data_IF_436867272796
#
_entry.id   IF_436867272796
#
_cell.length_a   1.000
_cell.length_b   1.000
_cell.length_c   1.000
_cell.angle_alpha   90.00
_cell.angle_beta   90.00
_cell.angle_gamma   90.00
#
_symmetry.space_group_name_H-M   'P 1'
#
loop_
_entity.id
_entity.type
_entity.pdbx_description
1 polymer ?
#
# COMPACT_ATOMS: atom_id res chain seq x y z
N UNK A 1 -12.09 85.05 9.04
CA UNK A 1 -12.77 83.48 8.68
C UNK A 1 -12.31 82.44 9.22
N UNK A 2 -11.96 81.64 9.70
CA UNK A 2 -10.53 80.54 10.26
C UNK A 2 -11.49 79.11 9.69
N UNK A 3 -11.59 78.52 8.45
CA UNK A 3 -12.30 77.35 8.20
C UNK A 3 -10.92 76.29 8.73
N UNK A 4 -11.48 75.36 9.87
CA UNK A 4 -10.74 74.29 10.23
C UNK A 4 -11.10 73.08 9.46
N UNK A 5 -9.61 72.91 9.16
CA UNK A 5 -9.78 71.91 8.54
C UNK A 5 -9.62 70.44 9.32
N UNK A 6 -10.29 69.79 9.49
CA UNK A 6 -10.21 68.55 10.09
C UNK A 6 -9.88 67.59 9.36
N UNK A 7 -8.51 66.74 9.80
CA UNK A 7 -8.24 65.50 9.02
C UNK A 7 -9.01 64.37 9.14
N UNK A 8 -9.63 63.91 8.75
CA UNK A 8 -10.27 62.78 8.54
C UNK A 8 -9.18 61.35 8.84
N UNK A 9 -9.13 60.79 9.92
CA UNK A 9 -8.44 59.48 10.16
C UNK A 9 -8.90 58.67 9.35
N UNK A 10 -7.63 58.10 8.43
CA UNK A 10 -7.98 56.99 7.31
C UNK A 10 -8.63 55.41 8.41
N UNK A 11 -9.02 55.60 7.90
CA UNK A 11 -9.44 53.91 8.40
C UNK A 11 -8.63 52.72 7.61
N UNK A 12 -7.99 52.35 8.61
CA UNK A 12 -6.94 51.40 8.25
C UNK A 12 -7.61 50.15 7.28
N UNK A 13 -7.63 49.57 6.37
CA UNK A 13 -8.09 48.73 5.86
C UNK A 13 -7.57 47.71 6.56
N UNK A 14 -8.50 46.74 7.16
CA UNK A 14 -8.39 45.21 7.50
C UNK A 14 -8.68 44.27 6.92
N UNK A 15 -7.90 44.13 6.01
CA UNK A 15 -7.86 43.00 5.37
C UNK A 15 -8.10 42.22 5.83
N UNK A 16 -9.21 41.07 5.95
CA UNK A 16 -9.02 39.90 6.55
C UNK A 16 -9.01 39.43 4.98
N UNK A 17 -8.20 38.81 5.06
CA UNK A 17 -7.85 37.74 4.03
C UNK A 17 -8.43 36.33 4.48
N UNK A 18 -9.51 36.09 4.24
CA UNK A 18 -10.00 34.69 4.05
C UNK A 18 -9.18 34.20 3.05
N UNK A 19 -8.69 32.79 3.77
CA UNK A 19 -8.05 32.13 2.38
C UNK A 19 -8.94 30.96 2.52
N UNK A 20 -9.92 31.43 1.88
CA UNK A 20 -10.88 30.53 1.40
C UNK A 20 -9.70 29.34 0.32
N UNK A 21 -9.06 28.47 0.72
CA UNK A 21 -8.99 28.00 0.10
C UNK A 21 -9.85 27.04 -1.53
N UNK A 22 -10.03 26.99 -2.21
CA UNK A 22 -11.11 27.05 -3.25
C UNK A 22 -11.98 25.52 -3.31
N UNK A 23 -12.83 25.75 -3.09
CA UNK A 23 -14.00 24.80 -2.66
C UNK A 23 -13.69 23.26 -3.74
N UNK A 24 -12.57 22.46 -3.47
CA UNK A 24 -12.56 21.18 -3.51
C UNK A 24 -13.34 20.61 -2.83
N UNK A 25 -15.12 20.39 -2.68
CA UNK A 25 -15.45 19.80 -1.78
C UNK A 25 -14.91 18.30 -1.92
N UNK A 26 -14.46 17.65 -0.60
CA UNK A 26 -13.63 16.41 -0.69
C UNK A 26 -14.64 14.89 -1.35
N UNK A 27 -16.09 14.87 -1.78
CA UNK A 27 -17.25 14.80 -2.38
C UNK A 27 -17.08 15.07 -4.33
N UNK A 28 -16.27 16.35 -4.13
CA UNK A 28 -16.57 16.78 -5.87
C UNK A 28 -15.54 16.25 -6.48
N UNK A 29 -14.07 15.65 -5.62
CA UNK A 29 -12.99 14.53 -6.17
C UNK A 29 -13.49 12.87 -6.58
N UNK A 30 -14.28 12.34 -5.66
CA UNK A 30 -14.98 11.69 -5.78
C UNK A 30 -16.19 11.37 -7.05
N UNK A 31 -16.80 12.43 -6.93
CA UNK A 31 -17.66 12.10 -8.29
C UNK A 31 -17.05 12.80 -9.99
N UNK A 32 -15.63 13.29 -10.51
CA UNK A 32 -14.78 13.56 -11.28
C UNK A 32 -13.76 12.53 -10.84
N UNK A 33 -13.51 11.19 -10.10
CA UNK A 33 -12.44 10.33 -10.21
C UNK A 33 -12.94 9.46 -11.71
N UNK A 34 -12.21 10.04 -12.38
CA UNK A 34 -12.32 9.50 -13.92
C UNK A 34 -11.31 8.49 -13.46
N UNK A 35 -10.89 6.96 -13.98
CA UNK A 35 -9.74 6.70 -13.81
C UNK A 35 -8.54 6.56 -15.34
N UNK A 36 -7.88 7.36 -14.87
CA UNK A 36 -6.82 7.54 -15.43
C UNK A 36 -6.11 6.52 -15.80
N UNK A 37 -6.54 5.62 -17.20
CA UNK A 37 -6.08 3.71 -17.96
C UNK A 37 -4.52 4.20 -17.23
N UNK A 38 -3.52 4.75 -17.56
CA UNK A 38 -2.67 4.60 -17.34
C UNK A 38 -1.67 5.54 -15.74
N UNK A 39 -2.79 6.55 -15.10
CA UNK A 39 -1.69 7.56 -14.39
C UNK A 39 -2.10 6.80 -13.33
N UNK A 40 -3.45 5.82 -12.88
CA UNK A 40 -3.89 5.06 -11.96
C UNK A 40 -2.61 4.07 -11.29
N UNK A 41 -1.55 3.52 -12.18
CA UNK A 41 -0.79 2.73 -11.71
C UNK A 41 0.07 3.37 -11.03
N UNK A 42 1.12 4.79 -11.39
CA UNK A 42 1.87 5.42 -11.23
C UNK A 42 1.48 6.21 -9.55
N UNK A 43 0.22 6.36 -9.41
CA UNK A 43 -1.04 6.92 -8.18
C UNK A 43 -0.67 5.63 -7.39
N UNK A 44 -0.56 4.34 -7.28
CA UNK A 44 -0.58 2.96 -6.65
C UNK A 44 0.14 3.12 -6.30
N UNK A 45 1.53 2.69 -6.77
CA UNK A 45 3.34 2.99 -6.80
C UNK A 45 3.29 3.91 -5.40
N UNK A 46 2.85 5.39 -6.42
CA UNK A 46 3.38 6.12 -5.61
C UNK A 46 2.47 6.42 -3.95
N UNK A 47 1.47 5.72 -3.71
CA UNK A 47 1.11 5.17 -2.66
C UNK A 47 1.73 4.18 -1.34
N UNK A 48 2.13 3.49 -2.40
CA UNK A 48 3.04 2.17 -1.84
C UNK A 48 4.14 2.79 -1.44
N UNK A 49 5.27 3.32 -1.96
CA UNK A 49 5.98 4.41 -1.28
C UNK A 49 6.10 5.50 -0.04
N UNK A 50 4.74 5.79 -0.08
CA UNK A 50 4.82 6.78 0.60
C UNK A 50 3.71 6.41 1.69
N UNK A 51 3.16 5.51 1.80
CA UNK A 51 2.76 4.64 3.00
C UNK A 51 2.87 3.59 3.31
N UNK A 52 3.94 3.83 4.24
CA UNK A 52 4.61 2.34 4.54
C UNK A 52 3.34 0.71 4.98
N UNK A 53 2.47 1.35 5.69
CA UNK A 53 1.54 0.31 6.51
C UNK A 53 0.51 0.08 5.01
N UNK A 54 0.48 0.70 3.93
CA UNK A 54 -0.21 -0.03 2.58
C UNK A 54 0.90 -0.81 1.87
N UNK A 55 1.70 -0.72 1.49
CA UNK A 55 2.86 -1.37 1.13
C UNK A 55 3.44 -2.57 1.82
N UNK A 56 3.09 -2.45 3.30
CA UNK A 56 3.18 -3.38 4.07
C UNK A 56 2.14 -4.60 3.70
N UNK A 57 0.59 -3.97 3.53
CA UNK A 57 -0.07 -4.96 3.34
C UNK A 57 0.13 -6.01 2.44
N UNK A 58 0.22 -5.07 1.41
CA UNK A 58 0.54 -5.82 -0.05
C UNK A 58 1.93 -6.72 -0.30
N UNK A 59 2.58 -6.73 1.02
CA UNK A 59 3.85 -7.86 1.11
C UNK A 59 3.36 -9.32 1.65
N UNK A 60 2.31 -8.51 2.62
CA UNK A 60 1.82 -9.48 3.14
C UNK A 60 1.33 -10.74 2.77
N UNK A 61 0.70 -10.10 2.04
CA UNK A 61 -0.62 -10.84 1.03
C UNK A 61 -0.03 -11.65 0.57
N UNK A 62 0.65 -11.05 -0.07
CA UNK A 62 1.73 -12.20 -1.30
C UNK A 62 2.52 -13.25 -0.84
N UNK A 63 3.24 -13.28 0.78
CA UNK A 63 4.20 -13.84 1.21
C UNK A 63 3.02 -14.81 1.41
N UNK A 64 2.36 -14.29 2.28
CA UNK A 64 0.98 -15.55 3.05
C UNK A 64 0.15 -16.03 1.75
N UNK A 65 0.18 -15.82 0.77
CA UNK A 65 -0.58 -16.54 -0.68
C UNK A 65 0.60 -17.83 -0.90
N UNK A 66 1.93 -18.24 -0.46
CA UNK A 66 2.59 -19.32 0.16
C UNK A 66 2.92 -19.68 -1.13
N UNK A 67 3.15 -20.42 -1.65
CA UNK A 67 4.03 -21.47 -2.28
C UNK A 67 3.17 -22.72 -3.06
N UNK A 68 3.72 -22.98 -3.94
CA UNK A 68 2.68 -24.08 -5.09
C UNK A 68 3.23 -24.90 -5.55
N UNK A 69 3.08 -26.10 -5.41
CA UNK A 69 3.70 -27.39 -5.91
C UNK A 69 2.51 -28.02 -6.70
N UNK A 70 2.73 -29.49 -7.96
CA UNK A 70 2.02 -30.30 -8.32
C UNK A 70 1.52 -31.35 -8.35
N UNK A 71 0.35 -31.94 -8.65
CA UNK A 71 0.52 -33.64 -8.49
C UNK A 71 0.09 -34.15 -9.85
N UNK A 72 0.35 -35.31 -9.90
CA UNK A 72 0.38 -35.53 -11.51
C UNK A 72 0.02 -37.01 -11.12
N UNK A 73 -0.76 -37.64 -12.22
CA UNK A 73 -1.29 -38.71 -12.06
C UNK A 73 -0.19 -39.87 -12.93
N UNK A 74 1.30 -39.49 -13.53
CA UNK A 74 2.54 -40.20 -13.64
C UNK A 74 3.03 -39.63 -13.01
N UNK A 75 4.44 -39.99 -12.23
CA UNK A 75 5.46 -39.74 -11.64
C UNK A 75 6.83 -39.23 -12.27
N UNK A 76 6.86 -39.62 -13.85
CA UNK A 76 7.61 -39.23 -14.34
C UNK A 76 7.17 -37.70 -14.62
N UNK A 77 5.97 -38.00 -15.25
CA UNK A 77 5.83 -36.10 -15.42
C UNK A 77 5.51 -35.66 -14.13
N UNK A 78 5.61 -35.82 -12.99
CA UNK A 78 5.35 -35.06 -11.98
C UNK A 78 6.69 -34.63 -11.37
N UNK A 79 7.59 -35.76 -11.41
CA UNK A 79 8.98 -35.33 -11.23
C UNK A 79 9.88 -34.27 -12.05
N UNK A 80 9.80 -34.15 -13.37
CA UNK A 80 10.01 -33.70 -14.31
C UNK A 80 9.59 -32.51 -14.46
N UNK A 81 8.20 -32.13 -14.41
CA UNK A 81 7.12 -30.71 -13.87
C UNK A 81 7.79 -30.09 -12.73
N UNK A 82 7.76 -30.60 -11.21
CA UNK A 82 8.68 -30.07 -10.69
C UNK A 82 9.53 -29.46 -10.22
N UNK A 83 10.70 -30.47 -11.23
CA UNK A 83 12.01 -29.72 -11.18
C UNK A 83 11.59 -28.56 -12.39
N UNK A 84 11.26 -28.66 -13.45
CA UNK A 84 10.41 -27.07 -14.25
C UNK A 84 10.36 -25.79 -13.63
N UNK A 85 9.19 -26.43 -12.54
CA UNK A 85 8.56 -25.25 -12.02
C UNK A 85 9.52 -24.81 -10.96
N UNK A 86 10.36 -25.52 -10.46
CA UNK A 86 11.48 -25.55 -9.35
C UNK A 86 12.83 -24.48 -10.09
N UNK A 87 12.63 -24.16 -11.85
CA UNK A 87 14.30 -24.05 -11.61
C UNK A 87 14.18 -22.77 -13.17
N UNK A 88 12.75 -22.53 -13.31
CA UNK A 88 12.24 -22.23 -14.60
C UNK A 88 12.79 -20.81 -14.07
N UNK A 89 13.56 -19.73 -15.74
CA UNK A 89 13.93 -18.82 -15.14
C UNK A 89 12.74 -17.50 -14.89
N UNK A 90 13.18 -16.58 -14.21
CA UNK A 90 11.42 -15.71 -14.54
C UNK A 90 12.34 -13.95 -14.21
N UNK A 91 13.78 -14.14 -14.06
CA UNK A 91 14.32 -12.64 -14.83
C UNK A 91 15.95 -12.90 -14.53
N UNK A 92 16.79 -11.80 -14.16
CA UNK A 92 17.73 -11.72 -13.90
C UNK A 92 17.90 -12.11 -12.54
N UNK A 93 18.75 -13.22 -12.00
CA UNK A 93 19.07 -14.11 -10.70
C UNK A 93 17.76 -14.39 -10.00
N UNK A 94 16.36 -14.63 -10.89
CA UNK A 94 15.54 -14.70 -9.84
C UNK A 94 14.93 -16.39 -10.98
N UNK A 95 14.55 -17.53 -9.79
CA UNK A 95 13.66 -18.65 -10.51
C UNK A 95 13.19 -18.95 -9.62
N UNK A 96 11.76 -20.23 -10.46
CA UNK A 96 11.04 -21.32 -10.37
C UNK A 96 9.50 -20.30 -10.06
N UNK A 97 8.80 -21.00 -9.76
CA UNK A 97 7.07 -20.63 -10.25
C UNK A 97 6.68 -19.81 -9.45
N UNK A 98 7.24 -19.99 -7.86
CA UNK A 98 6.57 -19.36 -6.76
C UNK A 98 7.60 -18.25 -6.81
N UNK A 99 8.46 -17.57 -7.25
CA UNK A 99 8.67 -16.00 -7.85
C UNK A 99 8.44 -15.36 -8.51
N UNK A 100 7.72 -15.77 -9.74
CA UNK A 100 7.09 -15.28 -10.59
C UNK A 100 5.76 -15.40 -10.11
N UNK A 101 4.75 -15.94 -9.17
CA UNK A 101 3.67 -15.62 -8.59
C UNK A 101 3.56 -14.74 -8.06
N UNK A 102 5.01 -14.29 -6.80
CA UNK A 102 5.17 -13.35 -6.17
C UNK A 102 5.02 -11.74 -7.10
N UNK A 103 5.66 -11.90 -7.62
CA UNK A 103 6.03 -10.68 -8.59
C UNK A 103 4.78 -10.61 -9.79
N UNK A 104 4.11 -11.56 -9.68
CA UNK A 104 2.53 -11.58 -10.61
C UNK A 104 1.41 -11.20 -9.58
N UNK A 105 1.58 -11.41 -8.27
CA UNK A 105 0.33 -11.14 -7.59
C UNK A 105 0.46 -10.11 -6.73
N UNK A 106 1.98 -9.33 -7.04
CA UNK A 106 1.87 -8.24 -6.04
C UNK A 106 1.30 -7.00 -7.48
N UNK A 107 1.79 -7.16 -9.00
CA UNK A 107 0.89 -6.49 -9.54
C UNK A 107 -0.29 -6.59 -10.11
N UNK A 108 -0.76 -7.57 -9.51
CA UNK A 108 -2.42 -8.03 -8.70
C UNK A 108 -3.05 -7.16 -8.74
N UNK A 109 -2.27 -6.79 -7.19
CA UNK A 109 -3.00 -6.49 -5.94
C UNK A 109 -2.60 -4.56 -6.25
N UNK A 110 -1.42 -4.73 -6.74
CA UNK A 110 -1.31 -2.96 -6.72
C UNK A 110 -2.31 -2.36 -7.89
N UNK A 111 -2.31 -2.98 -9.19
CA UNK A 111 -2.56 -2.35 -10.54
C UNK A 111 -4.17 -3.07 -10.79
N UNK A 112 -4.39 -3.77 -9.94
CA UNK A 112 -6.00 -4.50 -10.19
C UNK A 112 -5.77 -5.47 -11.72
N UNK A 113 -4.73 -5.53 -12.07
CA UNK A 113 -4.71 -6.59 -12.93
C UNK A 113 -2.67 -7.49 -13.56
N UNK A 114 -2.56 -8.13 -13.44
CA UNK A 114 -1.49 -8.87 -13.68
C UNK A 114 -1.00 -9.52 -15.51
N UNK A 115 -0.18 -9.08 -15.87
CA UNK A 115 -0.10 -9.64 -17.00
C UNK A 115 1.83 -9.92 -17.67
N UNK A 116 1.77 -11.79 -17.59
CA UNK A 116 2.73 -12.41 -18.16
C UNK A 116 3.28 -13.18 -19.35
N UNK A 117 4.40 -13.54 -19.74
CA UNK A 117 4.90 -14.14 -20.62
C UNK A 117 5.21 -15.22 -20.41
N UNK A 118 5.04 -16.55 -21.33
CA UNK A 118 5.43 -18.03 -21.09
C UNK A 118 6.52 -17.56 -22.44
N UNK A 119 8.05 -17.49 -22.03
CA UNK A 119 8.92 -17.61 -23.50
C UNK A 119 9.18 -18.93 -23.78
N UNK A 120 9.14 -19.37 -25.42
CA UNK A 120 9.57 -20.54 -25.75
C UNK A 120 10.87 -20.65 -25.87
N UNK A 121 11.74 -21.90 -25.62
CA UNK A 121 13.07 -21.90 -26.17
C UNK A 121 12.86 -21.97 -27.75
N UNK A 122 14.35 -21.48 -28.79
CA UNK A 122 14.29 -22.05 -30.04
C UNK A 122 14.04 -23.29 -29.83
N UNK A 123 13.08 -23.88 -31.10
CA UNK A 123 12.38 -24.32 -31.34
C UNK A 123 11.40 -25.35 -30.53
N UNK A 124 11.16 -24.46 -29.92
CA UNK A 124 9.08 -24.68 -29.49
C UNK A 124 9.80 -26.07 -28.56
N UNK A 125 10.51 -26.38 -27.92
CA UNK A 125 9.99 -27.75 -27.42
C UNK A 125 10.60 -27.79 -25.73
N UNK A 126 10.54 -26.36 -25.15
CA UNK A 126 10.68 -26.19 -23.68
C UNK A 126 10.35 -25.01 -23.78
N UNK A 127 9.82 -24.36 -22.39
CA UNK A 127 9.73 -22.82 -21.72
C UNK A 127 11.12 -22.42 -21.11
N UNK A 128 11.55 -21.21 -21.88
CA UNK A 128 13.01 -21.02 -21.50
C UNK A 128 12.67 -20.38 -20.55
N UNK A 129 11.36 -19.12 -19.79
CA UNK A 129 11.45 -18.28 -19.14
C UNK A 129 9.98 -17.89 -19.00
N UNK A 130 9.67 -17.67 -18.25
CA UNK A 130 8.57 -16.86 -17.68
C UNK A 130 8.72 -15.43 -16.66
N UNK A 131 7.84 -14.77 -17.53
CA UNK A 131 8.07 -13.14 -17.28
C UNK A 131 7.07 -12.61 -16.58
N UNK A 132 7.30 -11.44 -15.84
CA UNK A 132 5.90 -10.55 -15.70
C UNK A 132 5.84 -8.87 -16.60
N UNK A 133 4.88 -8.74 -17.15
CA UNK A 133 4.57 -7.59 -17.68
C UNK A 133 4.64 -6.62 -17.08
N UNK A 134 5.36 -5.38 -17.88
CA UNK A 134 4.33 -4.10 -17.22
C UNK A 134 3.09 -3.49 -17.47
N UNK A 135 2.49 -3.43 -16.23
CA UNK A 135 1.49 -3.50 -17.07
C UNK A 135 0.97 -2.31 -17.63
N UNK A 136 1.58 -1.33 -17.16
CA UNK A 136 1.51 0.32 -17.86
C UNK A 136 1.76 0.10 -19.35
N UNK A 137 2.53 -0.36 -19.82
CA UNK A 137 3.16 -0.69 -21.45
C UNK A 137 1.90 -1.61 -22.25
N UNK A 138 0.95 -2.01 -21.01
CA UNK A 138 0.00 -2.94 -22.30
C UNK A 138 -1.65 -2.25 -21.82
N UNK A 139 -2.35 -2.58 -22.81
CA UNK A 139 -3.68 -2.18 -23.29
C UNK A 139 -4.27 -3.56 -23.76
N UNK A 140 -5.73 -3.72 -23.20
CA UNK A 140 -6.56 -4.84 -23.76
C UNK A 140 -6.92 -4.20 -24.08
N UNK A 141 -7.63 -4.95 -25.50
CA UNK A 141 -8.74 -4.14 -26.63
C UNK A 141 -9.78 -5.45 -26.73
N UNK A 142 -10.87 -5.21 -26.62
CA UNK A 142 -11.69 -6.38 -26.86
C UNK A 142 -11.75 -6.92 -28.09
N UNK A 143 -11.97 -8.29 -28.44
CA UNK A 143 -12.30 -8.95 -29.22
C UNK A 143 -13.54 -8.39 -30.24
N UNK A 144 -13.70 -9.67 -31.49
CA UNK A 144 -15.14 -9.45 -31.87
C UNK A 144 -16.67 -10.12 -30.82
N UNK A 145 -15.97 -10.67 -30.00
CA UNK A 145 -16.89 -11.16 -29.01
C UNK A 145 -16.56 -11.21 -27.50
N UNK A 146 -17.11 -11.05 -26.90
CA UNK A 146 -17.00 -10.43 -25.35
C UNK A 146 -16.79 -11.90 -24.67
N UNK A 147 -15.66 -12.48 -25.02
CA UNK A 147 -14.85 -13.70 -24.71
C UNK A 147 -13.56 -13.23 -25.23
N UNK A 148 -13.32 -12.88 -26.27
CA UNK A 148 -12.47 -12.37 -26.64
C UNK A 148 -11.35 -11.14 -26.82
N UNK A 149 -10.16 -11.33 -26.26
CA UNK A 149 -9.56 -10.31 -26.02
C UNK A 149 -8.15 -10.28 -26.48
N UNK A 150 -7.73 -9.13 -27.19
CA UNK A 150 -6.24 -8.60 -27.97
C UNK A 150 -5.25 -8.25 -26.55
N UNK A 151 -4.42 -8.65 -26.32
CA UNK A 151 -3.28 -8.13 -25.67
C UNK A 151 -2.33 -7.32 -26.71
N UNK A 152 -2.13 -5.83 -26.36
CA UNK A 152 -1.39 -4.97 -27.13
C UNK A 152 -0.54 -4.05 -26.22
N UNK A 153 1.00 -4.12 -26.73
CA UNK A 153 1.85 -3.44 -26.31
C UNK A 153 2.01 -1.80 -27.16
N UNK A 154 3.24 -1.56 -26.52
CA UNK A 154 4.16 -0.91 -27.25
C UNK A 154 5.12 -1.09 -27.33
N UNK A 155 5.32 -1.24 -29.43
CA UNK A 155 6.31 -0.97 -30.56
C UNK A 155 7.56 -0.53 -29.62
N UNK A 156 8.76 -0.50 -30.82
CA UNK A 156 10.57 0.05 -29.93
C UNK A 156 9.86 1.98 -30.63
N UNK A 157 8.30 2.09 -31.15
CA UNK A 157 8.35 3.33 -31.52
C UNK A 157 7.16 3.64 -30.69
N UNK A 158 6.51 3.24 -30.01
CA UNK A 158 5.46 3.65 -28.85
C UNK A 158 4.30 3.54 -29.68
N UNK A 159 3.74 2.74 -30.51
CA UNK A 159 2.43 2.66 -31.00
C UNK A 159 2.35 1.69 -30.55
N UNK A 160 1.28 1.59 -29.92
CA UNK A 160 0.25 0.28 -29.16
C UNK A 160 -0.29 -0.49 -30.71
N UNK A 161 -0.19 -1.87 -30.38
CA UNK A 161 0.05 -2.95 -31.25
C UNK A 161 -0.33 -4.02 -30.80
N UNK A 162 -1.22 -5.13 -31.21
CA UNK A 162 -1.24 -6.24 -30.51
C UNK A 162 -0.15 -7.17 -30.59
N UNK A 163 0.34 -8.01 -29.19
CA UNK A 163 1.23 -8.38 -29.79
C UNK A 163 1.08 -10.09 -29.62
N UNK A 164 2.46 -10.13 -30.40
CA UNK A 164 2.63 -11.17 -31.22
C UNK A 164 2.18 -12.91 -30.11
N UNK A 165 1.80 -13.97 -30.60
CA UNK A 165 1.57 -15.06 -29.76
C UNK A 165 0.70 -15.22 -28.59
N UNK A 166 -0.16 -14.86 -28.72
CA UNK A 166 -1.04 -13.86 -27.69
C UNK A 166 -1.84 -15.13 -26.58
N UNK A 167 -1.43 -16.62 -26.88
CA UNK A 167 -1.03 -18.07 -26.79
C UNK A 167 -0.35 -18.23 -25.76
N UNK A 168 0.71 -17.34 -25.65
CA UNK A 168 1.54 -17.41 -24.58
C UNK A 168 1.35 -16.28 -23.46
N UNK A 169 0.55 -15.33 -23.87
CA UNK A 169 0.26 -14.08 -22.82
C UNK A 169 -0.71 -14.74 -21.37
N UNK A 170 -0.22 -14.12 -20.53
CA UNK A 170 -1.32 -14.24 -19.67
C UNK A 170 -1.46 -13.34 -18.88
N UNK A 171 -2.68 -13.44 -18.44
CA UNK A 171 -3.86 -11.99 -17.88
C UNK A 171 -4.23 -12.52 -17.33
N UNK A 172 -4.30 -11.40 -16.03
CA UNK A 172 -5.60 -11.84 -15.18
C UNK A 172 -5.64 -10.38 -14.60
N UNK A 173 -7.36 -9.98 -14.60
CA UNK A 173 -7.86 -8.98 -13.82
C UNK A 173 -8.19 -9.17 -12.28
N UNK A 174 -7.52 -8.51 -11.40
CA UNK A 174 -8.23 -8.78 -10.35
C UNK A 174 -9.62 -7.83 -9.93
N UNK A 175 -10.89 -9.15 -9.32
CA UNK A 175 -12.53 -8.06 -9.03
C UNK A 175 -12.94 -7.87 -10.69
N UNK A 176 -13.11 -7.97 -11.66
CA UNK A 176 -13.17 -7.68 -12.61
C UNK A 176 -15.11 -6.91 -12.52
N UNK A 177 -15.30 -5.39 -13.17
CA UNK A 177 -16.54 -4.95 -13.24
C UNK A 177 -17.12 -5.19 -14.31
N UNK A 178 -18.83 -5.06 -14.72
CA UNK A 178 -19.29 -5.89 -16.16
C UNK A 178 -18.79 -4.51 -16.38
N UNK A 179 -18.82 -3.14 -16.42
CA UNK A 179 -17.86 -2.01 -17.36
C UNK A 179 -16.53 -1.88 -17.09
N UNK A 180 -15.50 -2.48 -16.15
CA UNK A 180 -14.12 -2.60 -15.98
C UNK A 180 -13.67 -3.82 -16.07
N UNK A 181 -13.97 -4.64 -17.44
CA UNK A 181 -13.01 -5.85 -17.24
C UNK A 181 -11.55 -6.09 -17.03
N UNK A 182 -10.78 -4.76 -17.25
CA UNK A 182 -9.46 -5.07 -16.87
C UNK A 182 -9.29 -5.11 -15.06
N UNK A 183 -9.90 -5.05 -14.62
CA UNK A 183 -10.20 -5.30 -13.31
C UNK A 183 -9.68 -4.03 -12.27
N UNK A 184 -9.75 -4.06 -11.23
CA UNK A 184 -10.01 -3.12 -9.91
C UNK A 184 -8.99 -3.33 -9.06
N UNK A 185 -7.73 -2.43 -8.64
CA UNK A 185 -7.08 -2.36 -7.80
C UNK A 185 -7.48 -2.66 -6.29
N UNK A 186 -6.79 -3.30 -5.36
CA UNK A 186 -7.09 -3.51 -4.24
C UNK A 186 -6.76 -1.88 -3.59
N UNK A 187 -5.92 -1.14 -4.14
CA UNK A 187 -5.98 0.68 -3.90
C UNK A 187 -6.40 1.33 -3.89
N UNK A 188 -7.56 1.19 -4.61
CA UNK A 188 -8.35 2.06 -5.37
C UNK A 188 -9.01 3.27 -4.54
N UNK A 189 -9.27 2.88 -3.38
CA UNK A 189 -9.84 3.93 -2.25
C UNK A 189 -8.58 4.32 -1.29
N UNK A 190 -7.65 4.05 -2.10
CA UNK A 190 -6.32 4.35 -0.76
C UNK A 190 -6.03 6.06 -1.30
N UNK A 191 -5.89 6.33 -2.40
CA UNK A 191 -5.44 7.60 -2.59
C UNK A 191 -5.63 9.04 -1.63
N UNK A 192 -7.00 9.51 -1.61
CA UNK A 192 -7.64 10.25 -1.17
C UNK A 192 -7.60 9.92 0.48
N UNK A 193 -7.01 8.96 1.25
CA UNK A 193 -6.80 8.35 2.70
C UNK A 193 -5.30 8.84 3.13
N UNK A 194 -4.71 8.24 2.09
CA UNK A 194 -3.49 8.56 2.30
C UNK A 194 -2.51 10.19 1.84
N UNK A 195 -3.55 11.07 0.90
CA UNK A 195 -3.24 11.95 1.21
C UNK A 195 -3.45 13.21 2.45
N UNK A 196 -4.77 12.63 3.06
CA UNK A 196 -5.27 13.28 4.42
C UNK A 196 -4.27 12.54 5.22
N UNK A 197 -3.74 11.23 5.36
CA UNK A 197 -2.54 10.67 6.59
C UNK A 197 -1.18 11.52 6.31
N UNK A 198 -1.07 11.88 5.11
CA UNK A 198 0.59 12.55 4.70
C UNK A 198 0.19 13.73 5.10
N UNK A 199 -0.96 14.76 4.78
CA UNK A 199 -1.23 15.94 5.70
C UNK A 199 -1.18 16.13 6.74
N UNK A 200 -1.31 15.08 7.22
CA UNK A 200 -1.68 14.91 9.50
C UNK A 200 -0.22 14.81 9.41
N UNK A 201 0.74 13.84 9.14
CA UNK A 201 2.26 13.34 9.47
C UNK A 201 2.87 14.82 9.23
N UNK A 202 2.92 15.38 7.97
CA UNK A 202 3.36 17.13 7.40
C UNK A 202 2.96 18.15 8.87
N UNK A 203 1.89 17.97 9.28
CA UNK A 203 1.18 19.11 10.46
C UNK A 203 2.03 18.74 11.26
N UNK A 204 2.17 17.56 11.86
CA UNK A 204 2.53 17.03 12.95
C UNK A 204 4.34 17.22 13.22
N UNK A 205 4.91 17.12 11.91
CA UNK A 205 6.41 17.73 11.60
C UNK A 205 6.80 19.04 12.00
N UNK A 206 5.47 19.74 11.33
CA UNK A 206 5.75 21.42 11.44
C UNK A 206 5.35 21.90 12.93
N UNK A 207 4.47 20.78 13.63
CA UNK A 207 4.29 21.10 14.67
C UNK A 207 5.38 21.09 16.15
N UNK A 208 5.82 20.13 16.00
CA UNK A 208 7.39 19.20 16.16
C UNK A 208 8.60 20.67 16.29
N UNK A 209 8.74 21.01 15.04
CA UNK A 209 9.39 22.06 14.31
C UNK A 209 9.03 23.25 15.39
N UNK A 210 7.93 24.02 15.71
CA UNK A 210 7.30 24.57 15.87
C UNK A 210 7.85 25.01 17.37
N UNK A 211 7.34 23.93 18.11
CA UNK A 211 7.41 23.73 19.60
C UNK A 211 8.73 23.59 19.99
N UNK A 212 9.69 22.96 19.09
CA UNK A 212 10.98 22.29 19.47
C UNK A 212 12.13 23.74 18.93
N UNK A 213 11.72 24.99 17.96
CA UNK A 213 11.98 26.10 17.91
C UNK A 213 11.24 27.36 18.73
N UNK A 214 11.64 27.38 19.88
CA UNK A 214 11.29 28.61 20.80
C UNK A 214 11.17 29.92 20.15
N UNK A 215 10.09 30.85 20.21
CA UNK A 215 9.92 32.38 18.99
C UNK A 215 9.87 33.06 20.55
N UNK A 216 10.81 33.89 20.79
CA UNK A 216 10.82 34.80 21.75
C UNK A 216 10.86 36.34 21.12
N UNK A 217 9.27 36.92 21.63
CA UNK A 217 9.44 38.01 20.98
C UNK A 217 9.93 38.96 22.69
N UNK A 218 11.18 39.74 22.19
CA UNK A 218 12.03 40.51 22.48
C UNK A 218 11.48 41.94 22.72
N UNK A 219 10.96 42.75 23.84
CA UNK A 219 10.30 44.03 23.46
C UNK A 219 11.03 44.68 24.71
N UNK A 220 11.46 46.14 23.99
CA UNK A 220 12.29 46.89 25.50
C UNK A 220 11.40 48.15 25.46
N UNK A 221 10.89 48.29 26.31
CA UNK A 221 10.25 49.34 27.05
C UNK A 221 10.98 50.65 26.94
N UNK A 222 10.36 51.91 26.57
CA UNK A 222 10.30 53.24 26.60
C UNK A 222 11.55 53.74 26.60
N UNK A 223 11.76 54.92 25.62
CA UNK A 223 11.86 56.08 25.63
C UNK A 223 12.21 56.41 23.92
N UNK A 224 11.31 57.81 23.58
CA UNK A 224 11.49 58.50 22.76
C UNK A 224 12.51 58.92 22.52
N UNK A 225 13.54 58.43 20.99
CA UNK A 225 14.65 59.32 20.56
C UNK A 225 15.78 58.18 19.83
N UNK A 226 16.55 58.63 19.48
CA UNK A 226 17.76 58.27 18.68
C UNK A 226 18.29 56.58 19.33
N UNK A 227 18.43 57.34 20.42
CA UNK A 227 19.00 55.57 21.55
C UNK A 227 18.12 54.61 21.35
N UNK A 228 17.00 54.83 21.39
CA UNK A 228 15.98 53.35 21.67
C UNK A 228 16.55 52.50 19.98
N UNK A 229 16.32 52.98 19.33
CA UNK A 229 16.69 52.60 17.84
C UNK A 229 18.10 51.88 17.98
N UNK A 230 19.10 52.33 18.51
CA UNK A 230 20.74 51.74 18.32
C UNK A 230 20.19 50.94 19.84
N UNK A 231 19.64 51.16 20.95
CA UNK A 231 19.42 49.62 21.87
C UNK A 231 18.83 48.77 21.37
N UNK A 232 17.60 48.90 20.46
CA UNK A 232 17.01 47.61 19.67
C UNK A 232 18.29 46.73 18.72
N UNK A 233 18.70 47.73 18.28
CA UNK A 233 19.32 46.97 17.14
C UNK A 233 20.83 46.00 17.71
N UNK A 234 21.32 46.57 19.09
CA UNK A 234 22.66 45.98 19.61
C UNK A 234 21.98 45.01 20.36
N UNK A 235 20.89 45.16 20.95
CA UNK A 235 20.17 43.86 21.46
C UNK A 235 19.28 42.96 20.71
N UNK A 236 19.16 43.32 19.41
CA UNK A 236 19.16 42.05 17.86
C UNK A 236 20.19 41.49 17.75
N UNK A 237 21.39 42.41 17.63
CA UNK A 237 22.24 41.22 17.18
C UNK A 237 22.83 40.39 18.61
N UNK A 238 23.14 40.57 19.46
CA UNK A 238 23.30 40.05 20.66
C UNK A 238 22.52 38.63 21.16
N UNK A 239 20.65 39.05 20.86
CA UNK A 239 20.02 37.87 20.51
C UNK A 239 20.46 37.34 19.29
N UNK A 240 20.52 37.30 17.90
CA UNK A 240 20.81 36.82 17.41
C UNK A 240 21.97 35.83 17.01
N UNK A 241 22.90 36.47 17.73
CA UNK A 241 24.46 35.49 18.07
C UNK A 241 24.23 34.46 19.30
N UNK A 242 23.61 34.81 20.44
CA UNK A 242 23.13 33.62 21.73
C UNK A 242 22.20 32.49 20.99
N UNK A 243 21.17 32.95 19.88
CA UNK A 243 20.60 32.06 19.07
C UNK A 243 21.30 30.89 18.01
N UNK A 244 22.38 32.02 17.54
CA UNK A 244 23.36 30.83 16.65
C UNK A 244 24.33 29.63 17.90
N UNK A 245 24.36 30.28 18.79
CA UNK A 245 25.55 29.35 19.39
C UNK A 245 24.25 28.41 20.38
N UNK A 246 23.19 28.57 20.73
CA UNK A 246 22.50 27.98 21.09
C UNK A 246 21.83 26.50 20.04
N UNK A 247 22.20 26.94 18.34
CA UNK A 247 21.79 25.82 17.62
C UNK A 247 22.88 24.93 17.15
N UNK A 248 23.82 25.80 17.51
CA UNK A 248 24.93 25.01 17.44
C UNK A 248 25.77 23.70 19.16
N UNK A 249 24.24 23.98 19.74
CA UNK A 249 24.97 22.77 20.99
C UNK A 249 25.38 23.44 22.13
N UNK A 250 25.39 24.86 21.95
CA UNK A 250 25.95 25.63 23.47
C UNK A 250 24.67 26.51 24.03
N UNK A 251 24.46 26.49 24.92
CA UNK A 251 23.51 27.25 25.71
C UNK A 251 23.82 28.25 26.48
N UNK A 252 23.51 29.58 26.00
CA UNK A 252 23.87 30.71 26.57
C UNK A 252 23.01 31.54 27.40
N UNK A 253 23.25 31.71 28.87
CA UNK A 253 22.27 32.57 29.39
C UNK A 253 22.03 34.20 28.76
N UNK A 254 21.31 34.72 28.69
CA UNK A 254 20.61 36.05 28.11
C UNK A 254 20.39 37.08 29.10
N UNK A 255 21.53 38.08 29.51
CA UNK A 255 21.31 38.91 30.62
C UNK A 255 21.27 40.14 29.75
N UNK A 256 20.41 40.66 30.13
CA UNK A 256 19.70 42.45 29.51
C UNK A 256 19.36 43.14 30.85
N UNK A 257 20.34 44.23 30.55
CA UNK A 257 20.19 45.44 31.37
C UNK A 257 18.39 46.70 31.24
N UNK A 258 18.31 46.26 31.66
CA UNK A 258 16.64 47.40 31.59
C UNK A 258 15.50 47.10 31.55
N UNK A 259 14.39 47.38 30.67
CA UNK A 259 12.98 46.83 30.66
C UNK A 259 13.15 46.23 29.91
N UNK A 260 13.34 45.04 30.01
CA UNK A 260 12.98 44.20 28.88
C UNK A 260 11.96 43.40 28.96
N UNK A 261 10.76 43.12 28.24
CA UNK A 261 10.03 41.43 27.97
C UNK A 261 9.90 40.82 27.35
N UNK A 262 10.53 39.64 27.70
CA UNK A 262 10.76 38.51 27.09
C UNK A 262 9.30 37.61 26.87
N UNK A 263 8.75 37.39 25.69
CA UNK A 263 7.74 36.52 25.94
C UNK A 263 7.97 35.61 24.38
N UNK A 264 7.43 34.39 25.14
CA UNK A 264 7.49 32.64 24.23
C UNK A 264 6.09 33.28 23.46
N UNK A 265 6.39 33.16 22.58
CA UNK A 265 5.19 33.11 21.13
C UNK A 265 5.29 31.97 20.56
N UNK A 266 3.64 31.56 20.42
CA UNK A 266 3.42 30.20 19.95
C UNK A 266 4.07 29.01 20.87
N UNK A 267 4.59 28.96 22.24
CA UNK A 267 4.59 28.18 22.84
C UNK A 267 3.59 27.42 23.24
N UNK A 268 3.02 27.84 23.82
CA UNK A 268 1.43 27.99 25.01
C UNK A 268 0.39 27.17 23.77
N UNK A 269 0.60 27.05 22.78
CA UNK A 269 -0.79 26.73 21.82
C UNK A 269 -0.59 25.02 22.08
N UNK A 270 -1.99 24.94 22.00
CA UNK A 270 -1.67 23.49 22.38
C UNK A 270 -1.44 22.32 21.27
N UNK A 271 -0.68 21.33 21.20
CA UNK A 271 -0.38 20.47 20.18
C UNK A 271 -1.99 19.94 19.92
N UNK A 272 -2.44 19.81 18.66
CA UNK A 272 -3.38 19.48 18.07
C UNK A 272 -3.22 17.54 18.40
N UNK A 273 -4.12 17.35 19.44
CA UNK A 273 -4.38 15.16 19.38
C UNK A 273 -4.39 14.91 17.95
N UNK A 274 -3.87 14.11 17.41
CA UNK A 274 -3.08 13.56 16.13
C UNK A 274 -4.05 12.16 15.99
N UNK A 275 -3.56 11.75 17.19
CA UNK A 275 -3.87 9.96 17.85
C UNK A 275 -5.41 9.82 17.14
N UNK A 276 -6.22 10.40 17.04
CA UNK A 276 -8.19 9.81 16.85
C UNK A 276 -7.63 10.24 15.07
N UNK A 277 -7.82 11.25 14.82
CA UNK A 277 -7.93 11.03 13.60
C UNK A 277 -6.61 10.39 12.38
N UNK A 278 -5.34 9.77 13.00
CA UNK A 278 -4.31 8.82 12.50
C UNK A 278 -4.82 7.61 12.36
N UNK A 279 -5.67 7.14 13.28
CA UNK A 279 -6.18 5.92 14.08
C UNK A 279 -7.57 5.60 13.13
N UNK A 280 -8.29 6.83 12.52
CA UNK A 280 -9.49 6.45 11.65
C UNK A 280 -9.05 5.80 10.83
N UNK A 281 -7.97 6.79 9.59
CA UNK A 281 -7.19 6.68 8.28
C UNK A 281 -6.67 5.21 8.70
N UNK A 282 -5.89 4.72 9.53
CA UNK A 282 -5.48 3.29 9.58
C UNK A 282 -6.22 2.53 9.69
N UNK A 283 -7.97 2.52 10.65
CA UNK A 283 -8.85 1.52 10.78
C UNK A 283 -9.13 1.13 9.00
N UNK A 284 -9.02 2.66 7.99
CA UNK A 284 -9.82 2.14 7.10
C UNK A 284 -8.98 1.25 6.09
N UNK A 285 -7.67 1.77 5.92
CA UNK A 285 -6.42 0.98 5.11
C UNK A 285 -6.52 -0.40 5.75
N UNK A 286 -6.63 -0.69 6.92
CA UNK A 286 -7.02 -1.89 7.36
C UNK A 286 -8.17 -3.11 7.15
N UNK A 287 -9.28 -2.01 6.91
CA UNK A 287 -10.74 -2.37 6.32
C UNK A 287 -10.54 -2.87 4.93
N UNK A 288 -9.72 -1.69 3.92
CA UNK A 288 -9.37 -1.98 2.81
C UNK A 288 -8.92 -3.25 2.31
N UNK A 289 -7.83 -3.47 3.04
CA UNK A 289 -6.21 -4.68 3.24
C UNK A 289 -7.14 -5.76 3.44
N UNK A 290 -7.94 -5.66 4.50
CA UNK A 290 -8.46 -6.97 5.00
C UNK A 290 -7.37 -7.77 6.00
N UNK A 291 -5.99 -6.99 6.22
CA UNK A 291 -5.14 -7.81 7.11
C UNK A 291 -5.86 -7.26 8.41
N UNK A 292 -5.44 -8.09 9.39
CA UNK A 292 -5.51 -7.42 10.78
C UNK A 292 -4.66 -7.08 11.34
N UNK A 293 -4.91 -5.49 12.13
CA UNK A 293 -4.15 -5.08 12.84
C UNK A 293 -2.83 -4.93 13.58
N UNK A 294 -3.21 -6.07 14.32
CA UNK A 294 -1.73 -6.78 14.85
C UNK A 294 -0.55 -7.64 13.43
N UNK A 295 -0.82 -7.68 12.19
CA UNK A 295 -0.05 -8.40 11.45
C UNK A 295 0.42 -6.78 10.64
N UNK A 296 -0.11 -5.91 11.08
CA UNK A 296 0.79 -4.64 10.63
C UNK A 296 1.46 -3.87 11.83
N UNK A 297 1.72 -4.68 12.74
CA UNK A 297 2.64 -3.75 13.44
C UNK A 297 1.61 -2.58 14.91
N UNK A 298 0.15 -2.55 14.65
CA UNK A 298 -1.25 -2.10 15.28
C UNK A 298 -1.37 -2.26 15.95
N UNK A 299 -0.86 -2.16 17.68
CA UNK A 299 -1.39 -2.25 18.40
C UNK A 299 -2.60 -1.52 18.95
N UNK A 300 -4.26 -2.61 18.57
CA UNK A 300 -4.78 -2.22 18.84
C UNK A 300 -5.36 -3.37 19.94
N UNK A 301 -6.34 -2.96 20.72
CA UNK A 301 -6.69 -3.97 22.30
C UNK A 301 -7.44 -4.63 20.92
N UNK A 302 -7.16 -6.07 20.81
CA UNK A 302 -8.10 -7.47 20.07
C UNK A 302 -7.94 -8.16 21.64
N UNK A 303 -9.32 -9.10 21.79
CA UNK A 303 -9.21 -10.30 22.46
C UNK A 303 -8.38 -11.53 21.23
N UNK A 304 -7.90 -12.64 22.17
CA UNK A 304 -7.44 -13.59 21.87
C UNK A 304 -8.59 -13.98 20.90
N UNK A 305 -9.15 -14.25 20.91
CA UNK A 305 -10.61 -14.66 20.09
C UNK A 305 -11.11 -13.74 19.22
N UNK A 306 -10.64 -12.74 19.33
CA UNK A 306 -10.46 -11.40 17.64
C UNK A 306 -10.03 -11.42 16.98
N UNK A 307 -8.22 -12.35 17.67
CA UNK A 307 -7.26 -12.29 16.47
C UNK A 307 -7.64 -13.52 15.57
N UNK A 308 -7.96 -14.92 16.82
CA UNK A 308 -8.74 -16.03 16.15
C UNK A 308 -9.07 -16.20 15.04
N UNK A 309 -10.33 -15.16 15.20
CA UNK A 309 -11.48 -15.00 14.11
C UNK A 309 -10.55 -13.97 13.09
N UNK A 310 -9.92 -13.29 13.03
CA UNK A 310 -9.57 -12.51 11.78
C UNK A 310 -8.15 -13.19 10.96
N UNK A 311 -7.60 -14.03 11.77
CA UNK A 311 -7.04 -15.19 11.02
C UNK A 311 -7.93 -15.88 10.03
N UNK A 312 -8.93 -16.99 10.62
CA UNK A 312 -9.69 -17.43 9.99
C UNK A 312 -10.49 -16.84 8.70
N UNK A 313 -10.85 -15.32 8.61
CA UNK A 313 -11.44 -14.40 7.60
C UNK A 313 -10.25 -14.03 6.64
N UNK A 314 -8.94 -14.06 6.89
CA UNK A 314 -8.11 -13.84 6.01
C UNK A 314 -7.61 -14.90 5.40
N UNK A 315 -7.56 -16.34 6.13
CA UNK A 315 -7.22 -17.69 5.76
C UNK A 315 -8.60 -17.64 4.25
N UNK A 316 -9.55 -17.20 4.20
CA UNK A 316 -10.43 -17.18 3.04
C UNK A 316 -10.23 -16.24 2.44
N UNK A 317 -9.98 -14.67 2.62
CA UNK A 317 -9.78 -14.00 1.71
C UNK A 317 -8.33 -14.48 0.87
N UNK A 318 -6.92 -15.09 1.46
CA UNK A 318 -5.78 -15.97 0.45
C UNK A 318 -6.13 -16.84 -0.20
N UNK A 319 -6.65 -17.62 0.14
CA UNK A 319 -7.96 -18.52 -0.69
C UNK A 319 -8.76 -18.66 -1.91
N UNK A 320 -9.11 -16.97 -1.74
CA UNK A 320 -10.16 -16.44 -2.71
C UNK A 320 -8.49 -16.34 -4.27
N UNK A 321 -7.75 -15.40 -3.45
CA UNK A 321 -6.42 -15.35 -4.27
C UNK A 321 -5.86 -16.33 -4.66
N UNK A 322 -5.80 -17.32 -4.43
CA UNK A 322 -5.27 -18.52 -4.64
C UNK A 322 -6.05 -19.18 -6.13
N UNK A 323 -7.26 -19.30 -5.56
CA UNK A 323 -8.44 -19.51 -6.77
C UNK A 323 -8.67 -18.27 -8.21
N UNK A 324 -8.07 -17.09 -7.88
CA UNK A 324 -7.83 -16.49 -8.95
C UNK A 324 -6.02 -16.80 -9.47
N UNK A 325 -5.24 -17.41 -9.03
CA UNK A 325 -4.08 -17.27 -9.40
C UNK A 325 -3.90 -19.43 -9.90
N UNK A 326 -4.80 -19.66 -9.91
CA UNK A 326 -4.45 -21.39 -10.00
C UNK A 326 -4.52 -21.42 -11.79
N UNK A 327 -5.65 -21.14 -12.43
CA UNK A 327 -5.29 -20.86 -13.72
C UNK A 327 -4.36 -20.74 -14.55
N UNK A 328 -3.78 -19.62 -13.82
CA UNK A 328 -2.22 -19.05 -14.20
C UNK A 328 -1.23 -20.22 -14.55
N UNK A 329 -1.09 -21.03 -13.10
CA UNK A 329 -0.33 -22.13 -12.96
C UNK A 329 -0.64 -23.33 -14.13
N UNK A 330 -2.13 -23.46 -13.67
CA UNK A 330 -2.65 -24.49 -14.77
C UNK A 330 -2.37 -24.07 -16.20
N UNK A 331 -2.12 -23.15 -16.81
CA UNK A 331 -1.97 -23.01 -18.24
C UNK A 331 -0.74 -23.09 -18.88
N UNK A 332 0.43 -22.76 -17.50
CA UNK A 332 2.11 -22.54 -17.44
C UNK A 332 2.29 -24.89 -17.76
N UNK A 333 1.66 -25.52 -17.01
CA UNK A 333 1.68 -26.51 -16.25
C UNK A 333 0.99 -27.00 -17.58
N UNK A 334 -0.01 -27.03 -18.14
CA UNK A 334 -0.27 -27.75 -19.26
C UNK A 334 0.56 -27.63 -20.74
N UNK A 335 0.26 -26.15 -20.89
CA UNK A 335 1.63 -26.25 -22.36
C UNK A 335 2.75 -26.84 -21.81
N UNK A 336 3.33 -26.39 -20.50
CA UNK A 336 4.62 -27.45 -20.28
C UNK A 336 4.88 -29.22 -21.03
N UNK A 337 3.79 -29.47 -20.22
CA UNK A 337 3.12 -30.86 -20.28
C UNK A 337 2.97 -31.47 -22.23
N UNK A 338 1.58 -30.44 -22.17
CA UNK A 338 2.07 -30.77 -24.19
C UNK A 338 3.27 -30.76 -24.58
N UNK A 339 4.32 -29.88 -24.52
CA UNK A 339 5.65 -30.05 -25.39
C UNK A 339 6.20 -31.08 -24.81
N UNK A 340 6.05 -31.71 -23.44
CA UNK A 340 6.85 -32.63 -23.39
C UNK A 340 6.26 -33.96 -23.99
N UNK A 341 5.28 -34.12 -24.45
CA UNK A 341 4.50 -35.64 -24.76
C UNK A 341 3.70 -35.91 -23.80
N UNK A 342 3.71 -34.98 -22.71
CA UNK A 342 2.78 -36.16 -21.58
C UNK A 342 0.92 -36.01 -21.84
N UNK A 343 0.03 -36.49 -21.14
CA UNK A 343 -0.98 -36.57 -21.51
C UNK A 343 -1.87 -36.82 -20.40
N UNK A 344 -0.92 -37.12 -19.15
CA UNK A 344 -1.63 -37.01 -17.56
C UNK A 344 -1.97 -36.28 -17.38
N UNK A 345 -3.22 -36.01 -16.38
CA UNK A 345 -3.95 -35.47 -15.25
C UNK A 345 -3.01 -34.82 -14.80
N UNK A 346 -3.42 -33.66 -13.86
CA UNK A 346 -2.74 -32.80 -13.04
C UNK A 346 -3.59 -32.09 -11.68
N UNK A 347 -3.05 -31.71 -10.80
CA UNK A 347 -3.44 -30.95 -9.54
C UNK A 347 -2.66 -29.96 -9.04
N UNK A 348 -3.01 -28.79 -9.06
CA UNK A 348 -2.57 -28.03 -8.62
C UNK A 348 -2.38 -27.32 -6.86
N UNK A 349 -1.19 -27.70 -5.87
CA UNK A 349 -1.53 -28.08 -4.51
C UNK A 349 -0.82 -27.03 -4.17
N UNK A 350 -1.77 -26.25 -3.22
CA UNK A 350 -1.21 -25.26 -2.65
C UNK A 350 -0.63 -25.91 -1.18
N UNK A 351 0.46 -24.82 -0.70
CA UNK A 351 1.02 -24.82 0.56
C UNK A 351 0.08 -24.34 1.64
N UNK A 352 -0.02 -25.28 3.20
CA UNK A 352 -1.20 -24.93 3.58
C UNK A 352 -1.07 -23.36 4.29
N UNK A 353 -1.75 -23.00 4.81
CA UNK A 353 -2.42 -21.57 5.34
C UNK A 353 -2.17 -21.43 6.87
N UNK A 354 -1.04 -21.95 7.67
CA UNK A 354 -1.01 -22.14 8.82
C UNK A 354 -0.51 -20.45 9.53
N UNK A 355 -1.81 -19.63 9.99
CA UNK A 355 -2.38 -18.77 11.00
C UNK A 355 -1.96 -18.86 12.07
N UNK A 356 -2.58 -19.93 12.77
CA UNK A 356 -2.70 -20.63 13.87
C UNK A 356 -1.55 -21.21 14.62
N UNK A 357 -1.27 -20.97 16.54
CA UNK A 357 -1.19 -21.57 16.79
C UNK A 357 -0.38 -23.49 16.58
N UNK A 358 0.49 -23.56 16.49
CA UNK A 358 0.91 -25.18 16.10
C UNK A 358 0.22 -25.92 17.40
N UNK A 359 -0.04 -25.28 18.87
CA UNK A 359 -0.64 -26.29 20.17
C UNK A 359 -1.57 -25.84 19.65
N UNK A 360 -3.28 -24.81 19.03
CA UNK A 360 -4.03 -25.01 18.86
C UNK A 360 -4.55 -25.91 17.57
N UNK A 361 -3.60 -26.03 16.75
CA UNK A 361 -4.10 -27.31 15.74
C UNK A 361 -3.72 -28.87 16.22
N UNK A 362 -2.68 -28.91 16.85
CA UNK A 362 -2.78 -30.41 17.34
C UNK A 362 -3.26 -30.56 18.45
N UNK A 363 -4.44 -29.71 19.20
CA UNK A 363 -5.56 -30.19 20.10
C UNK A 363 -6.99 -30.12 18.68
N UNK A 364 -6.94 -29.21 17.65
CA UNK A 364 -7.90 -29.56 16.96
C UNK A 364 -7.98 -30.95 15.93
N UNK A 365 -6.85 -31.33 15.47
CA UNK A 365 -6.76 -32.42 15.17
C UNK A 365 -6.78 -33.77 16.28
N UNK A 366 -6.24 -33.68 17.64
CA UNK A 366 -6.62 -34.51 18.69
C UNK A 366 -8.15 -34.51 18.34
N UNK A 367 -9.09 -33.76 18.66
CA UNK A 367 -10.29 -33.36 18.78
C UNK A 367 -11.28 -34.30 17.68
N UNK A 368 -11.27 -33.95 16.55
CA UNK A 368 -11.23 -34.63 15.22
C UNK A 368 -11.11 -36.50 15.33
N UNK A 369 -9.99 -36.45 15.69
CA UNK A 369 -9.91 -38.19 15.42
C UNK A 369 -10.59 -38.48 16.54
N UNK A 370 -10.83 -38.19 17.54
CA UNK A 370 -11.51 -38.20 18.89
C UNK A 370 -13.01 -38.51 18.79
N UNK A 371 -13.07 -37.43 17.68
CA UNK A 371 -14.90 -37.03 16.95
C UNK A 371 -14.75 -38.65 16.19
N UNK A 372 -14.43 -38.79 15.52
CA UNK A 372 -13.81 -39.82 14.42
C UNK A 372 -13.53 -41.27 14.96
N UNK A 373 -13.48 -41.53 15.76
CA UNK A 373 -13.57 -42.96 16.73
C UNK A 373 -14.22 -42.90 17.50
N UNK A 374 -15.56 -42.06 17.96
CA UNK A 374 -16.76 -42.29 18.70
C UNK A 374 -17.61 -42.53 17.20
N UNK A 375 -17.68 -41.67 16.28
CA UNK A 375 -18.60 -42.07 15.20
C UNK A 375 -18.05 -43.29 14.52
N UNK A 376 -17.05 -44.19 15.04
CA UNK A 376 -17.22 -45.77 14.36
C UNK A 376 -17.01 -46.37 15.57
N UNK A 377 -17.03 -46.41 16.67
CA UNK A 377 -17.94 -47.28 17.35
C UNK A 377 -19.49 -46.66 17.88
N UNK A 378 -19.60 -45.58 17.61
CA UNK A 378 -21.42 -46.13 17.74
C UNK A 378 -21.97 -46.81 16.37
N UNK A 379 -21.42 -46.80 15.08
CA UNK A 379 -21.92 -47.27 14.04
C UNK A 379 -21.16 -48.81 14.39
N UNK A 380 -20.30 -49.74 14.61
CA UNK A 380 -19.92 -50.52 15.23
C UNK A 380 -21.21 -51.15 16.11
N UNK A 381 -21.57 -50.41 17.26
CA UNK A 381 -22.65 -50.36 18.38
C UNK A 381 -24.33 -50.75 17.83
N UNK A 382 -24.53 -49.72 16.71
CA UNK A 382 -25.81 -49.83 15.50
C UNK A 382 -25.95 -50.88 14.98
N UNK A 383 -24.58 -51.86 14.55
CA UNK A 383 -24.46 -52.72 13.89
C UNK A 383 -24.72 -53.74 14.58
N UNK A 384 -24.76 -54.16 16.04
CA UNK A 384 -24.78 -55.33 16.39
C UNK A 384 -25.82 -54.96 17.45
N UNK A 385 -27.20 -53.89 17.02
CA UNK A 385 -28.76 -54.00 17.59
C UNK A 385 -29.49 -54.77 16.37
#
# INVERSE_FOLDING_TARGET
MVGKWLKKRGEVPTAVVQLRGGETHPFGMLREYVPLRNGEVQLYRSVREAVPVVDAAIYKLVRMTGGVTVACGDRTAEKALREFLRTVPIGRGQFGINAFLECYLDSLLTCGRAVGEIVPAVGNREIAALLCGRVENIEIKEGNSPLEFAICGADEHGRMGQLPYQDLLLFTPLNPETENPYGVSLLRSLPFLSDILLKIYHTIGVNWERCGNVRLAVTCGGGEGVSAAERSRVLAEEWSRAMQETRNGSVRDFVAVGDVNIRVIGGDAPILDSQVPVRQILEQIVAKTGIPPFMLGLNWSSTERMSSQQADLLTTEITAIRRTLTPVVERICRLWLRMHGFTCGFEVVWDDINLQDQVEEARAELYREQARKLRIENDERERKQ
#
